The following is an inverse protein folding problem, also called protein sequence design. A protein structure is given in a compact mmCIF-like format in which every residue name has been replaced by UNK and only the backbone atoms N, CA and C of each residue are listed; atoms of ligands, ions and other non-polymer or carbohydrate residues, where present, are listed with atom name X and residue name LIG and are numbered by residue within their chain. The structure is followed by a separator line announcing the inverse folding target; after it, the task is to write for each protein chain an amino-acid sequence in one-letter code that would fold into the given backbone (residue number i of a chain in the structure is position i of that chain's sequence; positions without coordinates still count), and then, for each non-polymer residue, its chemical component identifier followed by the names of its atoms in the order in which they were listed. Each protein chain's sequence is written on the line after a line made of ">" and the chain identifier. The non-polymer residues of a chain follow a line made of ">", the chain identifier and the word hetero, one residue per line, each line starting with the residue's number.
data_IF_152621752375
#
_entry.id   IF_152621752375
#
_cell.length_a   1.000
_cell.length_b   1.000
_cell.length_c   1.000
_cell.angle_alpha   90.00
_cell.angle_beta   90.00
_cell.angle_gamma   90.00
#
_symmetry.space_group_name_H-M   'P 1'
#
loop_
_entity.id
_entity.type
_entity.pdbx_description
1 polymer ?
#
# COMPACT_ATOMS: atom_id res chain seq x y z
N UNK A 1 1.78 18.70 13.14
CA UNK A 1 1.97 17.99 12.26
C UNK A 1 1.42 17.46 11.29
N UNK A 2 1.56 17.39 10.45
CA UNK A 2 0.54 17.18 8.81
C UNK A 2 1.06 15.84 8.89
N UNK A 3 0.11 15.05 7.96
CA UNK A 3 0.52 13.77 7.31
C UNK A 3 0.38 14.07 6.07
N UNK A 4 0.87 13.25 4.67
CA UNK A 4 0.81 12.83 3.90
C UNK A 4 1.01 11.08 2.93
N UNK A 5 -0.25 10.95 2.00
CA UNK A 5 0.43 9.60 1.05
C UNK A 5 1.06 10.22 0.37
N UNK A 6 2.41 9.64 0.42
CA UNK A 6 2.84 9.51 -1.33
C UNK A 6 3.39 8.25 -1.88
N UNK A 7 2.92 8.34 -2.88
CA UNK A 7 3.40 6.72 -3.87
C UNK A 7 4.59 7.11 -4.83
N UNK A 8 4.99 6.01 -4.47
CA UNK A 8 6.47 5.57 -4.80
C UNK A 8 6.37 4.40 -5.82
N UNK A 9 6.73 3.98 -7.12
CA UNK A 9 6.71 2.67 -7.55
C UNK A 9 8.03 2.78 -7.71
N UNK A 10 7.83 1.00 -7.86
CA UNK A 10 9.50 0.82 -8.05
C UNK A 10 9.68 0.46 -9.03
N UNK A 11 9.37 0.78 -10.40
CA UNK A 11 10.10 0.30 -11.24
C UNK A 11 10.35 1.89 -11.49
N UNK A 12 10.45 2.87 -11.27
CA UNK A 12 10.18 4.77 -11.03
C UNK A 12 11.89 5.19 -9.91
N UNK A 13 11.22 3.95 -8.96
CA UNK A 13 12.34 4.16 -7.69
C UNK A 13 14.00 3.77 -8.51
N UNK A 14 13.98 2.05 -8.64
CA UNK A 14 15.08 1.24 -9.17
C UNK A 14 14.58 0.95 -10.45
N UNK A 15 14.79 1.63 -11.75
CA UNK A 15 14.76 1.30 -13.05
C UNK A 15 15.72 0.45 -13.45
N UNK A 16 16.90 0.42 -13.01
CA UNK A 16 17.98 -0.37 -13.18
C UNK A 16 18.54 -1.70 -11.80
N UNK A 17 18.43 -2.73 -11.83
CA UNK A 17 18.45 -3.54 -10.30
C UNK A 17 19.52 -3.13 -9.61
N UNK A 18 19.71 -2.75 -8.82
CA UNK A 18 20.41 -1.66 -7.72
C UNK A 18 21.15 -0.49 -7.90
N UNK A 19 20.31 0.44 -8.83
CA UNK A 19 20.59 1.47 -9.63
C UNK A 19 19.31 2.42 -9.00
N UNK A 20 19.56 3.81 -7.70
CA UNK A 20 18.15 4.29 -7.37
C UNK A 20 18.11 5.72 -7.78
N UNK A 21 17.32 5.68 -9.10
CA UNK A 21 16.98 7.38 -8.97
C UNK A 21 16.17 8.40 -8.27
N UNK A 22 16.21 8.38 -7.41
CA UNK A 22 15.68 9.66 -7.02
C UNK A 22 15.28 11.08 -6.59
N UNK A 23 15.07 11.57 -8.11
CA UNK A 23 14.96 12.76 -8.67
C UNK A 23 14.06 13.00 -8.49
N UNK A 24 13.19 12.06 -8.31
CA UNK A 24 11.49 12.48 -8.34
C UNK A 24 11.12 12.84 -6.46
N UNK A 25 11.41 11.66 -6.33
CA UNK A 25 11.24 11.57 -5.11
C UNK A 25 11.98 12.64 -4.04
N UNK A 26 13.04 12.92 -4.14
CA UNK A 26 13.43 14.16 -3.06
C UNK A 26 12.45 15.31 -3.24
N UNK A 27 12.17 15.41 -4.60
CA UNK A 27 11.39 16.94 -4.72
C UNK A 27 10.09 16.36 -3.83
N UNK A 28 9.77 15.21 -3.79
CA UNK A 28 8.29 15.50 -3.29
C UNK A 28 8.52 14.80 -1.39
N UNK A 29 9.64 14.02 -1.23
CA UNK A 29 10.09 13.92 0.33
C UNK A 29 10.43 15.68 0.78
N UNK A 30 10.81 15.87 -0.06
CA UNK A 30 11.50 17.39 0.50
C UNK A 30 10.92 18.67 1.01
N UNK A 31 9.45 18.31 0.40
CA UNK A 31 8.59 19.40 0.13
C UNK A 31 7.46 18.94 1.54
N UNK A 32 7.44 17.69 1.74
CA UNK A 32 6.88 16.83 3.48
C UNK A 32 7.49 17.64 4.46
N UNK A 33 9.00 17.32 4.13
CA UNK A 33 9.76 17.51 5.20
C UNK A 33 9.88 18.75 5.76
N UNK A 34 9.75 20.21 4.58
CA UNK A 34 9.66 21.40 4.98
C UNK A 34 8.40 21.62 5.39
N UNK A 35 7.33 21.12 5.24
CA UNK A 35 6.04 21.15 6.03
C UNK A 35 5.95 20.61 7.04
N UNK A 36 6.85 20.15 7.80
CA UNK A 36 7.01 19.16 9.14
C UNK A 36 5.46 17.79 8.91
N UNK A 37 5.28 17.47 7.63
CA UNK A 37 4.87 16.83 7.41
C UNK A 37 5.53 15.00 7.52
N UNK A 38 4.71 14.36 8.50
CA UNK A 38 5.21 12.35 8.05
C UNK A 38 4.48 11.76 7.01
N UNK A 39 4.73 11.03 6.23
CA UNK A 39 4.73 10.32 5.39
C UNK A 39 4.06 8.99 5.56
N UNK A 40 3.00 8.32 4.93
CA UNK A 40 2.68 6.87 4.28
C UNK A 40 2.96 6.58 3.50
N UNK A 41 3.64 6.23 2.99
CA UNK A 41 4.68 5.49 1.79
C UNK A 41 3.63 4.68 1.21
N UNK A 42 3.13 4.68 -0.03
CA UNK A 42 2.39 3.39 -1.07
C UNK A 42 3.68 3.31 -1.85
N UNK A 43 3.75 2.17 -1.24
CA UNK A 43 4.99 1.11 -2.09
C UNK A 43 4.47 -0.09 -2.44
N UNK A 44 3.21 0.25 -3.41
CA UNK A 44 2.34 -0.91 -3.45
C UNK A 44 2.87 -1.81 -4.59
N UNK A 45 2.39 -3.31 -4.28
CA UNK A 45 3.11 -4.25 -5.58
C UNK A 45 1.93 -4.69 -5.75
N UNK A 46 0.56 -4.17 -5.15
CA UNK A 46 -0.81 -4.59 -5.31
C UNK A 46 -1.41 -3.71 -5.51
N UNK A 47 -1.86 -3.32 -7.04
CA UNK A 47 -2.56 -2.02 -6.95
C UNK A 47 -4.13 -2.33 -7.85
N UNK A 48 -5.44 -2.70 -6.72
CA UNK A 48 -6.36 -2.98 -6.92
C UNK A 48 -6.41 -4.63 -7.56
N UNK A 49 -7.02 -4.84 -9.02
CA UNK A 49 -7.25 -6.15 -9.49
C UNK A 49 -5.12 -6.60 -10.48
N UNK A 50 -4.57 -5.33 -10.33
CA UNK A 50 -3.20 -5.76 -10.89
C UNK A 50 -2.02 -5.57 -9.83
N UNK A 51 -0.98 -6.41 -10.82
CA UNK A 51 0.90 -6.46 -9.97
C UNK A 51 1.35 -5.24 -10.72
N UNK A 52 1.79 -4.73 -9.51
CA UNK A 52 3.00 -4.03 -9.96
C UNK A 52 2.80 -2.57 -10.05
N UNK A 53 3.05 -1.26 -10.56
CA UNK A 53 4.42 -1.79 -11.44
C UNK A 53 4.98 -2.32 -11.23
N UNK A 54 6.50 -3.20 -12.01
CA UNK A 54 7.45 -3.52 -11.34
C UNK A 54 8.51 -3.04 -12.18
N UNK A 55 10.07 -3.05 -12.30
CA UNK A 55 10.69 -2.81 -12.98
C UNK A 55 10.94 -3.78 -14.17
N UNK A 56 11.46 -3.03 -15.00
CA UNK A 56 11.87 -4.66 -16.51
C UNK A 56 12.69 -5.59 -15.99
N UNK A 57 13.68 -5.22 -15.11
CA UNK A 57 14.98 -6.21 -14.68
C UNK A 57 13.84 -7.61 -13.72
N UNK A 58 12.98 -7.24 -13.13
CA UNK A 58 11.89 -8.04 -12.39
C UNK A 58 11.19 -8.48 -13.83
N UNK A 59 10.68 -8.16 -14.31
CA UNK A 59 9.77 -8.35 -15.44
C UNK A 59 8.31 -8.46 -14.88
N UNK A 60 7.50 -9.74 -15.29
CA UNK A 60 5.99 -9.44 -14.83
C UNK A 60 5.97 -10.68 -14.08
N UNK A 61 6.21 -11.09 -12.32
CA UNK A 61 6.03 -11.60 -11.84
C UNK A 61 4.66 -12.04 -11.66
N UNK A 62 4.68 -13.56 -10.96
CA UNK A 62 3.28 -14.02 -10.45
C UNK A 62 3.15 -13.64 -8.84
N UNK A 63 2.39 -13.17 -8.44
CA UNK A 63 2.58 -13.44 -6.98
C UNK A 63 3.51 -13.80 -5.98
N UNK A 64 3.48 -15.16 -6.57
CA UNK A 64 4.40 -15.94 -5.90
C UNK A 64 5.75 -16.19 -6.71
N UNK A 65 6.06 -15.42 -7.45
CA UNK A 65 7.51 -15.20 -7.89
C UNK A 65 8.09 -13.90 -7.60
N UNK A 66 7.40 -13.44 -6.58
CA UNK A 66 8.19 -11.97 -6.52
C UNK A 66 9.50 -12.29 -5.29
N UNK A 67 10.00 -11.77 -5.56
CA UNK A 67 11.78 -11.89 -4.68
C UNK A 67 11.51 -10.80 -3.61
N UNK A 68 11.17 -11.28 -2.34
CA UNK A 68 11.03 -10.86 -1.22
C UNK A 68 12.11 -9.93 -0.89
N UNK A 69 13.60 -10.79 -1.05
CA UNK A 69 14.70 -10.01 -0.43
C UNK A 69 14.94 -8.91 -1.47
N UNK A 70 14.95 -9.09 -2.95
CA UNK A 70 14.40 -7.52 -3.49
C UNK A 70 13.68 -6.02 -3.37
N UNK A 71 12.73 -7.18 -2.39
CA UNK A 71 11.75 -6.02 -2.21
C UNK A 71 12.17 -5.75 -1.00
N UNK A 72 12.55 -6.11 0.17
CA UNK A 72 12.94 -5.89 1.48
C UNK A 72 14.58 -4.89 1.50
N UNK A 73 15.22 -5.05 -0.18
CA UNK A 73 16.43 -4.53 -0.06
C UNK A 73 15.97 -3.02 -0.46
N UNK A 74 14.89 -2.87 -1.15
CA UNK A 74 14.42 -1.72 -2.33
C UNK A 74 13.76 -0.50 -0.82
N UNK A 75 13.22 -0.97 -0.39
CA UNK A 75 12.58 -0.19 0.57
C UNK A 75 13.27 -0.19 1.72
N UNK A 76 14.15 -0.81 2.54
CA UNK A 76 15.38 -0.27 2.99
C UNK A 76 16.50 0.67 2.52
N UNK A 77 16.32 0.66 1.40
CA UNK A 77 16.70 2.03 0.90
C UNK A 77 15.91 3.35 0.67
N UNK A 78 15.01 3.16 0.49
CA UNK A 78 13.96 4.05 0.80
C UNK A 78 13.84 4.90 2.29
N UNK A 79 13.62 4.10 3.20
CA UNK A 79 13.43 4.11 4.55
C UNK A 79 14.67 4.69 4.94
N UNK A 80 15.72 4.46 4.93
CA UNK A 80 17.02 4.47 5.14
C UNK A 80 17.33 5.90 4.84
N UNK A 81 17.12 6.61 3.46
CA UNK A 81 17.08 7.89 2.54
C UNK A 81 16.07 8.52 3.44
N UNK A 82 14.63 8.34 3.57
CA UNK A 82 13.53 9.18 3.65
C UNK A 82 12.82 8.62 5.49
N UNK A 83 13.60 9.46 6.46
CA UNK A 83 13.21 9.18 8.24
C UNK A 83 11.75 10.26 8.53
N UNK A 84 11.27 10.91 7.43
CA UNK A 84 9.65 10.80 7.76
C UNK A 84 8.76 9.92 7.16
N UNK A 85 9.29 9.07 6.56
CA UNK A 85 8.32 8.42 6.36
C UNK A 85 7.74 7.11 7.79
N UNK A 86 7.20 7.25 8.08
CA UNK A 86 6.42 6.38 9.76
C UNK A 86 5.55 4.97 9.26
N UNK A 87 5.20 4.84 8.24
CA UNK A 87 4.32 3.98 7.20
C UNK A 87 4.15 3.80 6.47
N UNK A 88 4.19 2.74 5.74
CA UNK A 88 4.22 1.80 4.41
C UNK A 88 3.24 1.30 4.36
N UNK A 89 2.44 1.22 2.83
CA UNK A 89 0.97 0.32 2.68
C UNK A 89 2.30 -0.18 1.30
N UNK A 90 1.99 -1.59 1.01
CA UNK A 90 2.13 -2.44 0.43
C UNK A 90 1.90 -3.17 -0.63
N UNK A 91 0.31 -3.44 -0.71
CA UNK A 91 -0.39 -3.60 -1.21
C UNK A 91 -2.19 -2.61 -1.03
N UNK A 92 -2.08 -2.09 -2.08
CA UNK A 92 -3.60 -0.69 -2.32
C UNK A 92 -5.11 -1.50 -2.80
N UNK A 93 -5.99 -1.57 -2.25
CA UNK A 93 -7.08 -1.88 -2.65
C UNK A 93 -6.95 -3.17 -3.04
N UNK A 94 -6.85 -4.01 -1.90
CA UNK A 94 -6.40 -5.54 -1.96
C UNK A 94 -7.46 -6.50 -2.05
N UNK A 95 -8.70 -6.05 -1.39
CA UNK A 95 -9.84 -6.96 -1.25
C UNK A 95 -10.09 -6.78 -3.27
N UNK A 96 -9.52 -6.26 -3.82
CA UNK A 96 -9.95 -6.27 -5.29
C UNK A 96 -9.42 -7.38 -6.48
N UNK A 97 -8.04 -7.46 -5.71
CA UNK A 97 -6.92 -8.46 -6.13
C UNK A 97 -7.39 -10.25 -5.79
N UNK A 98 -8.25 -10.03 -4.43
CA UNK A 98 -8.07 -11.49 -4.36
C UNK A 98 -9.90 -11.56 -4.37
N UNK A 99 -11.30 -10.83 -4.29
CA UNK A 99 -12.27 -11.38 -4.52
C UNK A 99 -12.28 -12.36 -5.41
N UNK A 100 -11.73 -12.98 -6.42
CA UNK A 100 -11.76 -13.22 -7.58
C UNK A 100 -10.61 -14.63 -7.49
N UNK A 101 -9.96 -14.53 -6.23
CA UNK A 101 -8.62 -15.20 -6.58
C UNK A 101 -8.09 -15.60 -5.14
N UNK A 102 -9.29 -15.60 -4.07
CA UNK A 102 -8.81 -16.28 -2.67
C UNK A 102 -8.04 -17.49 -2.21
N UNK A 103 -7.68 -18.27 -3.54
CA UNK A 103 -6.75 -19.63 -3.18
C UNK A 103 -5.34 -19.00 -3.23
N UNK A 104 -5.21 -17.41 -3.25
CA UNK A 104 -3.79 -17.21 -3.82
C UNK A 104 -3.62 -15.76 -1.94
N UNK A 105 -4.20 -15.96 -1.42
CA UNK A 105 -4.18 -15.13 0.32
C UNK A 105 -3.30 -15.76 1.12
N UNK A 106 -3.29 -16.76 1.25
CA UNK A 106 -2.09 -17.15 2.01
C UNK A 106 -0.89 -17.29 1.43
N UNK A 107 -0.60 -17.02 -0.16
CA UNK A 107 0.44 -16.62 -1.09
C UNK A 107 1.23 -15.18 -0.46
N UNK A 108 0.06 -14.33 -0.75
CA UNK A 108 0.27 -13.08 0.10
C UNK A 108 0.42 -12.77 1.58
N UNK A 109 -0.48 -13.66 2.33
CA UNK A 109 0.16 -13.37 3.49
C UNK A 109 1.59 -13.96 3.92
N UNK A 110 1.91 -14.95 3.24
CA UNK A 110 3.54 -15.36 4.06
C UNK A 110 4.83 -14.30 3.22
N UNK A 111 4.65 -13.24 1.87
CA UNK A 111 4.95 -12.72 1.32
C UNK A 111 4.84 -11.77 2.09
N UNK A 112 3.87 -11.31 2.61
CA UNK A 112 3.67 -10.11 3.49
C UNK A 112 4.69 -10.16 4.47
N UNK A 113 4.68 -11.72 5.55
CA UNK A 113 5.04 -11.89 6.91
C UNK A 113 6.99 -11.68 6.86
N UNK A 114 7.35 -11.94 5.12
CA UNK A 114 8.38 -12.21 5.12
C UNK A 114 9.10 -10.91 4.95
N UNK A 115 8.57 -10.12 3.86
CA UNK A 115 8.72 -8.43 4.04
C UNK A 115 8.95 -7.87 5.24
N UNK A 116 7.39 -8.44 6.15
CA UNK A 116 7.50 -7.37 6.84
C UNK A 116 8.35 -7.79 8.21
N UNK A 117 9.31 -8.39 8.64
CA UNK A 117 10.24 -9.47 9.21
C UNK A 117 11.40 -9.19 9.06
N UNK A 118 11.66 -8.56 7.27
CA UNK A 118 12.94 -8.31 7.01
C UNK A 118 13.40 -6.71 7.32
N UNK A 119 12.17 -6.12 7.46
CA UNK A 119 12.40 -4.04 7.47
C UNK A 119 12.11 -4.27 8.92
N UNK A 120 11.11 -4.90 9.64
CA UNK A 120 11.59 -4.71 11.04
C UNK A 120 12.34 -4.82 11.96
N UNK A 121 13.42 -5.66 10.99
CA UNK A 121 14.80 -5.70 11.82
C UNK A 121 15.69 -4.53 11.35
N UNK A 122 15.18 -3.61 10.74
CA UNK A 122 16.21 -2.53 10.05
C UNK A 122 15.25 -1.34 10.87
N UNK A 123 14.00 -0.99 10.72
CA UNK A 123 13.17 -0.03 10.81
C UNK A 123 12.29 -0.73 11.74
N UNK A 124 12.12 -0.73 12.90
CA UNK A 124 11.66 -1.43 13.95
C UNK A 124 9.98 -0.63 14.56
N UNK A 125 10.44 1.05 13.94
CA UNK A 125 9.24 1.89 14.30
C UNK A 125 8.43 2.38 13.37
N UNK A 126 8.71 1.97 11.70
CA UNK A 126 7.99 1.95 10.47
C UNK A 126 6.92 0.88 10.84
N UNK A 127 5.77 1.30 10.24
CA UNK A 127 4.33 0.74 10.67
C UNK A 127 3.74 0.39 8.90
N UNK A 128 3.92 -1.25 8.95
CA UNK A 128 3.35 -1.99 7.81
C UNK A 128 1.93 -2.45 7.91
N UNK A 129 1.26 -1.71 6.93
CA UNK A 129 0.12 -2.16 6.53
C UNK A 129 -0.35 -2.51 5.06
N UNK A 130 -1.76 -2.66 4.54
CA UNK A 130 -2.67 -2.96 3.80
C UNK A 130 -3.54 -1.86 3.56
N UNK A 131 -4.33 -1.39 2.22
CA UNK A 131 -5.48 -0.59 1.82
C UNK A 131 -6.15 -1.12 1.06
N UNK A 132 -7.81 -0.35 1.37
CA UNK A 132 -8.79 -1.30 1.25
C UNK A 132 -9.82 -0.43 0.75
N UNK A 133 -10.39 -0.72 -0.53
CA UNK A 133 -11.44 0.38 -1.06
C UNK A 133 -13.07 0.06 -0.45
N UNK A 134 -13.11 1.16 0.53
CA UNK A 134 -14.26 0.81 1.78
C UNK A 134 -15.22 0.76 0.99
N UNK A 135 -15.63 0.96 -0.26
CA UNK A 135 -17.11 1.54 -1.06
C UNK A 135 -17.17 -0.07 -1.93
N UNK A 136 -15.85 -0.55 -2.51
CA UNK A 136 -16.22 -1.88 -2.78
C UNK A 136 -16.21 -3.29 -1.79
N UNK A 137 -15.52 -3.05 -0.87
CA UNK A 137 -15.72 -3.66 0.58
C UNK A 137 -17.27 -3.90 0.25
N UNK A 138 -17.59 -2.68 0.98
CA UNK A 138 -19.79 -2.57 1.50
C UNK A 138 -20.21 -2.90 -0.11
N UNK A 139 -19.87 -2.39 -0.99
CA UNK A 139 -21.01 -3.19 -1.91
C UNK A 139 -21.02 -4.36 -2.28
N UNK A 140 -19.67 -5.14 -2.28
CA UNK A 140 -19.27 -6.60 -2.63
C UNK A 140 -19.58 -7.63 -1.70
N UNK A 141 -19.70 -6.81 -0.44
CA UNK A 141 -19.45 -8.12 0.88
C UNK A 141 -18.15 -8.98 0.97
N UNK A 142 -17.19 -7.29 0.70
CA UNK A 142 -15.72 -8.72 0.84
C UNK A 142 -15.05 -8.49 2.11
N UNK A 143 -16.06 -7.92 3.42
CA UNK A 143 -16.03 -8.39 4.64
C UNK A 143 -14.61 -9.71 5.27
N UNK A 144 -15.06 -10.48 4.50
CA UNK A 144 -14.20 -11.47 5.21
C UNK A 144 -12.71 -11.80 4.29
N UNK A 145 -12.86 -10.82 2.95
CA UNK A 145 -11.59 -11.30 2.65
C UNK A 145 -10.58 -9.96 3.11
N UNK A 146 -10.98 -8.86 3.52
CA UNK A 146 -10.48 -7.50 4.50
C UNK A 146 -9.76 -8.53 5.68
N UNK A 147 -10.53 -9.60 6.41
CA UNK A 147 -10.32 -9.57 7.91
C UNK A 147 -9.10 -10.48 7.47
N UNK A 148 -9.12 -11.32 6.53
CA UNK A 148 -7.59 -11.91 6.58
C UNK A 148 -6.79 -11.45 5.90
N UNK A 149 -6.92 -9.90 5.25
CA UNK A 149 -5.61 -9.75 5.19
C UNK A 149 -5.05 -8.44 5.62
N UNK A 150 -5.98 -7.89 6.85
CA UNK A 150 -5.80 -7.14 8.00
C UNK A 150 -4.52 -7.56 8.60
N UNK A 151 -3.70 -7.41 8.08
CA UNK A 151 -2.31 -8.13 8.66
C UNK A 151 -1.42 -6.86 8.59
N UNK A 152 -0.43 -7.19 10.00
CA UNK A 152 0.36 -6.17 10.23
C UNK A 152 0.52 -4.88 10.55
N UNK A 153 0.82 -3.80 11.05
CA UNK A 153 0.39 -3.45 12.11
C UNK A 153 -0.69 -2.10 11.76
N UNK A 154 -1.38 -1.94 10.64
CA UNK A 154 -2.11 -1.02 10.59
C UNK A 154 -3.38 -1.54 9.29
N UNK A 155 -4.71 -1.31 9.05
CA UNK A 155 -5.22 -1.10 7.69
C UNK A 155 -5.51 0.08 7.76
N UNK A 156 -5.48 0.68 6.49
CA UNK A 156 -5.97 1.79 5.99
C UNK A 156 -7.07 1.98 4.57
N UNK A 157 -8.48 2.46 4.83
CA UNK A 157 -8.76 2.63 3.87
C UNK A 157 -9.31 3.79 2.96
N UNK A 158 -9.34 3.78 1.32
CA UNK A 158 -9.72 4.77 1.18
C UNK A 158 -11.28 4.49 0.77
N UNK A 159 -11.78 5.89 0.97
CA UNK A 159 -13.02 6.09 0.47
C UNK A 159 -13.70 7.15 -0.56
N UNK A 160 -14.38 7.02 -1.02
CA UNK A 160 -14.89 8.32 -2.61
C UNK A 160 -16.45 7.91 -2.36
N UNK A 161 -17.04 8.79 -1.70
CA UNK A 161 -18.14 9.08 -1.95
C UNK A 161 -18.97 9.60 -3.31
N UNK A 162 -18.78 9.28 -4.35
CA UNK A 162 -18.69 9.52 -6.08
C UNK A 162 -19.04 8.80 -6.67
N UNK A 163 -19.32 8.91 -7.78
CA UNK A 163 -19.81 7.60 -8.91
C UNK A 163 -18.01 7.99 -10.20
N UNK A 164 -18.65 7.23 -11.28
CA UNK A 164 -17.13 7.22 -12.17
C UNK A 164 -17.02 8.58 -12.76
N UNK A 165 -18.27 9.33 -12.74
CA UNK A 165 -17.73 10.65 -13.35
C UNK A 165 -17.31 11.63 -12.31
N UNK A 166 -17.34 11.35 -11.28
CA UNK A 166 -16.57 11.93 -10.03
C UNK A 166 -17.64 12.88 -9.35
N UNK A 167 -19.01 12.78 -9.64
CA UNK A 167 -20.00 13.30 -9.04
C UNK A 167 -20.20 12.92 -8.07
N UNK A 168 -20.82 13.68 -6.84
CA UNK A 168 -21.34 13.31 -5.29
C UNK A 168 -22.63 12.34 -5.65
N UNK A 169 -22.87 11.47 -5.11
CA UNK A 169 -23.68 10.41 -5.41
C UNK A 169 -24.29 10.16 -3.82
N UNK A 170 -23.78 10.27 -2.69
CA UNK A 170 -23.88 9.93 -1.62
C UNK A 170 -23.96 11.28 -0.54
N UNK A 171 -25.14 11.76 0.63
CA UNK A 171 -25.32 12.52 1.23
C UNK A 171 -24.23 12.40 2.23
N UNK A 172 -24.15 13.74 3.54
CA UNK A 172 -23.05 13.12 4.22
C UNK A 172 -23.47 12.25 5.17
N UNK A 173 -24.76 12.26 5.64
CA UNK A 173 -24.80 11.00 6.65
C UNK A 173 -24.97 9.68 6.09
N UNK A 174 -25.07 9.50 4.47
CA UNK A 174 -24.83 7.88 4.23
C UNK A 174 -23.11 7.93 4.13
N UNK A 175 -22.61 8.84 3.73
CA UNK A 175 -21.00 8.68 3.93
C UNK A 175 -20.60 8.36 5.04
N UNK A 176 -20.82 9.11 6.64
CA UNK A 176 -21.06 8.67 7.89
C UNK A 176 -21.35 7.37 8.22
N UNK A 177 -22.00 6.85 7.65
CA UNK A 177 -22.80 5.52 8.16
C UNK A 177 -21.83 4.49 7.22
N UNK A 178 -21.48 4.99 6.13
CA UNK A 178 -20.26 3.74 5.57
C UNK A 178 -19.45 3.89 6.33
N UNK A 179 -18.42 5.24 6.84
CA UNK A 179 -17.57 4.94 7.71
C UNK A 179 -17.15 4.53 8.95
N UNK A 180 -18.15 4.51 9.24
CA UNK A 180 -18.46 4.02 10.62
C UNK A 180 -18.45 2.34 10.78
N UNK A 181 -18.72 1.68 9.60
CA UNK A 181 -18.91 0.27 9.04
C UNK A 181 -17.59 -0.21 9.56
N UNK A 182 -16.33 0.77 9.30
CA UNK A 182 -14.68 -0.06 8.98
C UNK A 182 -14.86 -0.18 10.61
N UNK A 183 -15.55 -0.33 11.79
CA UNK A 183 -14.85 -0.39 13.02
C UNK A 183 -16.48 -2.09 13.43
N UNK A 184 -16.71 -2.37 12.22
CA UNK A 184 -17.53 -3.31 12.21
C UNK A 184 -17.03 -4.47 11.55
N UNK A 185 -16.12 -4.16 10.56
CA UNK A 185 -15.10 -5.03 10.28
C UNK A 185 -13.63 -5.76 10.92
#
# INVERSE_FOLDING_TARGET
>A
IGRSNVYLFWNIIEPVEGEFDWSQSDIIMGLNEKNDHKVTLYFSIINGETLGPFPNWIGKPTLNGINEDELVNTLDNILSRYNIVDSVIIAGETESQFRYNEQFIPVYQELFSNVYDGIKQKHPDVKFGNSFALHQVLNKNLEDIVNELAIGDFVAFSYAPTDILNEIRKTPEVAIKDLNKIFEI
#
